data_IF_043312274494
#
_entry.id   IF_043312274494
#
_cell.length_a   1.000
_cell.length_b   1.000
_cell.length_c   1.000
_cell.angle_alpha   90.00
_cell.angle_beta   90.00
_cell.angle_gamma   90.00
#
_symmetry.space_group_name_H-M   'P 1'
#
loop_
_entity.id
_entity.type
_entity.pdbx_description
1 polymer ?
#
# COMPACT_ATOMS: atom_id res chain seq x y z
N UNK A 1 -16.73 -23.11 -14.48
CA UNK A 1 -15.16 -22.92 -14.07
C UNK A 1 -15.88 -21.35 -13.03
N UNK A 2 -15.64 -21.50 -12.41
CA UNK A 2 -15.80 -20.76 -10.79
C UNK A 2 -14.42 -19.60 -10.90
N UNK A 3 -14.55 -18.40 -10.79
CA UNK A 3 -13.51 -17.57 -10.73
C UNK A 3 -13.57 -17.18 -9.29
N UNK A 4 -13.02 -18.02 -8.54
CA UNK A 4 -12.12 -17.71 -7.28
C UNK A 4 -10.90 -16.30 -7.74
N UNK A 5 -11.25 -15.19 -8.29
CA UNK A 5 -10.48 -14.53 -8.54
C UNK A 5 -10.08 -14.24 -6.81
N UNK A 6 -8.56 -14.37 -6.29
CA UNK A 6 -8.33 -14.30 -5.20
C UNK A 6 -8.28 -12.88 -4.28
N UNK A 7 -9.60 -13.07 -3.80
CA UNK A 7 -9.74 -12.22 -3.02
C UNK A 7 -8.49 -11.57 -1.83
N UNK A 8 -8.02 -11.15 -2.15
CA UNK A 8 -7.14 -10.61 -1.20
C UNK A 8 -7.51 -9.57 -0.33
N UNK A 9 -8.22 -9.57 0.64
CA UNK A 9 -8.83 -8.75 1.66
C UNK A 9 -7.77 -8.26 2.47
N UNK A 10 -8.35 -7.21 3.61
CA UNK A 10 -7.60 -6.83 4.59
C UNK A 10 -7.11 -7.84 5.38
N UNK A 11 -7.65 -8.70 5.43
CA UNK A 11 -7.61 -9.98 6.54
C UNK A 11 -6.09 -10.52 6.01
N UNK A 12 -5.89 -10.42 4.83
CA UNK A 12 -4.56 -11.09 4.55
C UNK A 12 -3.12 -9.72 4.41
N UNK A 13 -3.49 -9.22 4.60
CA UNK A 13 -2.98 -8.00 5.05
C UNK A 13 -2.15 -7.72 6.62
N UNK A 14 -3.71 -7.80 7.39
CA UNK A 14 -3.30 -8.48 8.48
C UNK A 14 -2.41 -9.00 9.17
N UNK A 15 -2.64 -10.12 7.97
CA UNK A 15 -1.89 -11.48 8.93
C UNK A 15 -0.29 -11.44 7.99
N UNK A 16 -0.22 -10.61 6.81
CA UNK A 16 1.23 -10.06 6.75
C UNK A 16 2.15 -9.60 7.47
N UNK A 17 1.32 -8.52 8.34
CA UNK A 17 1.58 -7.47 9.27
C UNK A 17 2.25 -8.34 10.66
N UNK A 18 1.41 -8.95 10.49
CA UNK A 18 1.79 -9.99 12.10
C UNK A 18 3.12 -10.70 11.46
N UNK A 19 3.02 -11.64 10.28
CA UNK A 19 4.36 -12.58 10.05
C UNK A 19 5.50 -11.38 9.65
N UNK A 20 5.47 -10.18 9.44
CA UNK A 20 6.52 -8.98 9.36
C UNK A 20 7.17 -9.21 11.15
N UNK A 21 6.16 -8.69 11.52
CA UNK A 21 6.62 -8.84 12.95
C UNK A 21 7.16 -9.72 13.96
N UNK A 22 6.70 -10.96 13.42
CA UNK A 22 7.54 -12.67 13.58
C UNK A 22 8.81 -12.49 13.23
N UNK A 23 8.88 -12.33 12.21
CA UNK A 23 10.57 -12.28 11.13
C UNK A 23 11.01 -11.41 11.79
N UNK A 24 10.85 -10.20 11.95
CA UNK A 24 11.69 -8.79 12.41
C UNK A 24 12.12 -9.42 13.95
N UNK A 25 11.41 -10.17 15.09
CA UNK A 25 11.77 -10.09 15.89
C UNK A 25 12.63 -11.65 16.06
N UNK A 26 12.90 -12.69 15.40
CA UNK A 26 14.11 -13.29 14.45
C UNK A 26 15.43 -12.41 13.83
N UNK A 27 15.03 -11.93 13.17
CA UNK A 27 16.36 -11.39 12.10
C UNK A 27 16.93 -10.06 12.88
N UNK A 28 15.87 -9.43 13.49
CA UNK A 28 16.69 -8.26 14.58
C UNK A 28 15.74 -8.05 16.03
N UNK A 29 15.82 -8.98 16.62
CA UNK A 29 15.21 -8.97 18.30
C UNK A 29 15.78 -7.90 18.92
N UNK A 30 16.36 -7.15 18.30
CA UNK A 30 16.72 -5.52 19.24
C UNK A 30 15.29 -4.53 19.27
N UNK A 31 14.67 -4.64 17.93
CA UNK A 31 13.24 -3.90 17.14
C UNK A 31 12.03 -4.88 17.29
N UNK A 32 12.07 -5.72 18.25
CA UNK A 32 11.23 -6.29 18.70
C UNK A 32 9.73 -5.40 18.57
N UNK A 33 8.82 -5.86 18.44
CA UNK A 33 7.03 -5.33 18.74
C UNK A 33 7.57 -3.23 17.95
N UNK A 34 8.64 -3.20 17.33
CA UNK A 34 8.62 -1.86 16.50
C UNK A 34 7.35 -1.93 15.78
N UNK A 35 6.68 -3.16 14.62
CA UNK A 35 5.12 -3.26 14.34
C UNK A 35 4.15 -2.76 14.90
N UNK A 36 3.57 -3.32 16.11
CA UNK A 36 2.57 -3.38 16.84
C UNK A 36 1.98 -1.96 16.95
N UNK A 37 1.97 -0.91 16.95
CA UNK A 37 1.41 -0.17 16.72
C UNK A 37 0.91 0.01 15.17
N UNK A 38 1.98 0.13 14.38
CA UNK A 38 1.61 -0.21 12.88
C UNK A 38 0.28 -1.00 12.93
N UNK A 39 0.36 -2.18 13.01
CA UNK A 39 -0.69 -3.20 13.25
C UNK A 39 -1.93 -2.71 13.79
N UNK A 40 -1.82 -2.14 15.07
CA UNK A 40 -2.90 -1.48 15.77
C UNK A 40 -4.07 -0.58 14.89
N UNK A 41 -3.45 0.32 13.99
CA UNK A 41 -3.70 1.49 13.25
C UNK A 41 -4.20 0.78 11.98
N UNK A 42 -3.37 -0.16 11.19
CA UNK A 42 -3.74 -0.61 10.49
C UNK A 42 -4.66 -1.22 10.15
N UNK A 43 -4.87 -2.26 10.96
CA UNK A 43 -6.29 -3.05 11.01
C UNK A 43 -7.86 -2.54 11.03
N UNK A 44 -7.69 -1.26 11.90
CA UNK A 44 -9.28 -0.65 11.74
C UNK A 44 -9.72 0.12 10.43
N UNK A 45 -8.39 0.66 10.23
CA UNK A 45 -8.23 1.91 8.46
C UNK A 45 -8.69 0.47 7.97
N UNK A 46 -8.63 -0.46 7.46
CA UNK A 46 -8.42 -1.95 6.44
C UNK A 46 -10.04 -2.12 6.06
N UNK A 47 -10.68 -2.14 7.59
CA UNK A 47 -11.99 -2.49 7.82
C UNK A 47 -12.66 -1.59 7.20
N UNK A 48 -12.76 -0.04 7.57
CA UNK A 48 -12.81 1.20 6.94
C UNK A 48 -12.64 1.37 5.31
N UNK A 49 -11.95 1.25 5.18
CA UNK A 49 -11.58 1.28 3.54
C UNK A 49 -12.94 0.15 2.99
N UNK A 50 -12.46 -0.90 3.38
CA UNK A 50 -13.44 -2.22 2.61
C UNK A 50 -14.78 -2.03 2.66
N UNK A 51 -15.33 -1.33 3.63
CA UNK A 51 -16.47 -0.93 4.11
C UNK A 51 -16.82 0.28 2.99
N UNK A 52 -15.76 1.15 2.52
CA UNK A 52 -16.06 2.30 1.93
C UNK A 52 -15.72 2.43 0.02
N UNK A 53 -15.06 1.65 0.03
CA UNK A 53 -14.66 1.96 -1.20
C UNK A 53 -14.94 0.71 -1.85
N UNK A 54 -15.53 1.01 -3.15
CA UNK A 54 -15.74 -0.63 -4.03
C UNK A 54 -14.59 -1.45 -4.13
N UNK A 55 -14.42 -2.59 -4.13
CA UNK A 55 -13.38 -3.44 -4.66
C UNK A 55 -12.77 -3.43 -6.06
N UNK A 56 -11.76 -3.43 -6.51
CA UNK A 56 -11.76 -2.84 -7.63
C UNK A 56 -10.61 -3.96 -8.05
N UNK A 57 -9.33 -4.17 -9.30
CA UNK A 57 -8.49 -4.83 -9.96
C UNK A 57 -7.45 -4.11 -8.88
N UNK A 58 -6.79 -4.62 -8.41
CA UNK A 58 -5.19 -4.22 -7.80
C UNK A 58 -4.26 -4.66 -8.35
N UNK A 59 -3.51 -4.18 -8.88
CA UNK A 59 -2.24 -4.72 -9.62
C UNK A 59 -1.15 -5.16 -8.56
N UNK A 60 -1.23 -4.95 -7.30
CA UNK A 60 -0.23 -5.44 -6.42
C UNK A 60 1.33 -4.96 -6.63
N UNK A 61 1.75 -4.16 -7.70
CA UNK A 61 3.39 -3.61 -7.98
C UNK A 61 3.32 -2.70 -9.19
N UNK A 62 2.32 -2.05 -8.80
CA UNK A 62 2.16 -0.66 -9.63
C UNK A 62 3.32 0.49 -9.83
N UNK A 63 4.55 0.53 -10.44
CA UNK A 63 5.59 0.62 -10.12
C UNK A 63 5.66 0.99 -11.83
N UNK A 64 6.88 2.01 -12.01
CA UNK A 64 7.19 2.85 -12.88
C UNK A 64 7.82 1.65 -14.44
N UNK A 65 8.62 0.58 -13.23
CA UNK A 65 9.44 -0.66 -13.89
C UNK A 65 7.92 -1.40 -14.49
N UNK A 66 6.79 -1.82 -14.10
CA UNK A 66 5.59 -2.35 -14.87
C UNK A 66 4.79 -1.11 -15.99
N UNK A 67 5.48 -0.06 -16.43
CA UNK A 67 4.41 0.75 -17.15
C UNK A 67 5.66 1.06 -18.48
N UNK A 68 4.71 0.24 -19.83
CA UNK A 68 5.30 0.27 -20.62
C UNK A 68 4.49 1.29 -21.84
N UNK A 69 5.63 2.16 -22.24
CA UNK A 69 4.43 3.45 -22.87
C UNK A 69 4.54 2.39 -24.64
N UNK A 70 3.27 3.02 -24.67
CA UNK A 70 2.96 2.17 -26.65
C UNK A 70 2.19 3.25 -27.21
N UNK A 71 2.79 3.40 -28.15
CA UNK A 71 1.22 3.93 -29.50
C UNK A 71 0.19 4.92 -28.71
N UNK A 72 -0.67 4.04 -28.19
CA UNK A 72 -1.79 4.31 -27.64
C UNK A 72 -1.99 5.10 -26.23
N UNK A 73 -0.25 5.07 -25.41
CA UNK A 73 -0.39 5.13 -24.21
C UNK A 73 0.22 4.16 -23.18
N UNK A 74 0.33 4.71 -21.88
CA UNK A 74 0.54 3.52 -21.22
C UNK A 74 0.23 2.31 -20.86
N UNK A 75 0.65 1.03 -20.71
CA UNK A 75 0.09 -0.28 -20.74
C UNK A 75 1.20 -0.78 -19.38
N UNK A 76 -0.05 -1.19 -18.65
CA UNK A 76 0.52 -1.96 -17.26
C UNK A 76 0.78 -3.64 -17.69
N UNK A 77 1.47 -4.11 -17.03
CA UNK A 77 2.26 -5.27 -17.69
C UNK A 77 2.50 -5.90 -16.01
N UNK A 78 3.17 -7.41 -15.91
CA UNK A 78 3.24 -8.01 -14.61
C UNK A 78 2.11 -7.91 -13.89
N UNK A 79 1.01 -8.86 -14.68
CA UNK A 79 -0.05 -8.68 -13.55
C UNK A 79 0.11 -10.06 -12.42
N UNK A 80 1.20 -10.70 -12.11
CA UNK A 80 1.24 -11.29 -11.51
C UNK A 80 0.81 -11.50 -10.27
N UNK A 81 0.84 -10.42 -9.06
CA UNK A 81 0.27 -9.74 -7.94
C UNK A 81 -1.18 -9.19 -8.53
N UNK A 82 -1.49 -9.50 -9.26
CA UNK A 82 -2.65 -8.60 -9.13
C UNK A 82 -4.48 -9.49 -8.54
N UNK A 83 -4.67 -8.54 -7.66
CA UNK A 83 -6.10 -8.98 -6.63
C UNK A 83 -6.95 -8.47 -6.80
N UNK A 84 -8.69 -8.93 -6.30
CA UNK A 84 -9.56 -7.63 -6.41
C UNK A 84 -9.56 -7.66 -4.83
N UNK A 85 -9.58 -6.27 -4.23
CA UNK A 85 -9.44 -5.32 -3.50
C UNK A 85 -9.70 -4.03 -3.47
N UNK A 86 -9.91 -3.55 -2.42
CA UNK A 86 -9.77 -1.96 -2.19
C UNK A 86 -8.98 -1.52 -2.96
N UNK A 87 -8.61 -0.02 -3.04
CA UNK A 87 -7.68 0.71 -4.03
C UNK A 87 -6.87 0.80 -2.46
N UNK A 88 -5.33 0.37 -2.33
CA UNK A 88 -4.84 0.59 -1.52
C UNK A 88 -3.33 0.99 -1.58
N UNK A 89 -2.18 0.39 -2.55
CA UNK A 89 -1.08 0.03 -3.21
C UNK A 89 -0.66 0.82 -4.09
N UNK A 90 -1.31 0.24 -5.34
CA UNK A 90 -0.93 0.89 -6.76
C UNK A 90 -0.62 2.33 -6.92
N UNK A 91 -1.51 3.46 -6.82
CA UNK A 91 -1.63 4.56 -6.32
C UNK A 91 -0.26 5.23 -5.67
N UNK A 92 -0.10 4.82 -4.70
CA UNK A 92 0.99 4.68 -3.66
C UNK A 92 2.19 4.79 -4.32
N UNK A 93 2.31 3.34 -4.57
CA UNK A 93 3.68 2.97 -5.32
C UNK A 93 4.33 3.83 -6.76
N UNK A 94 3.18 4.43 -7.47
CA UNK A 94 3.26 5.24 -7.89
C UNK A 94 3.72 6.66 -8.02
N UNK A 95 3.37 7.43 -7.28
CA UNK A 95 3.81 8.54 -6.50
C UNK A 95 4.97 8.39 -5.72
N UNK A 96 5.04 7.60 -4.81
CA UNK A 96 6.74 7.10 -4.82
C UNK A 96 7.64 6.96 -5.80
N UNK A 97 7.47 6.36 -6.73
CA UNK A 97 8.49 5.82 -7.77
C UNK A 97 8.40 7.55 -8.52
N UNK A 98 7.33 8.40 -8.63
CA UNK A 98 7.17 9.83 -9.49
C UNK A 98 7.81 10.57 -8.85
N UNK A 99 7.86 10.05 -7.38
CA UNK A 99 8.93 11.43 -6.65
C UNK A 99 10.40 11.16 -6.63
N UNK A 100 10.94 9.79 -6.56
CA UNK A 100 12.13 9.58 -6.50
C UNK A 100 12.36 9.97 -8.25
N UNK A 101 11.45 9.82 -8.97
CA UNK A 101 12.17 10.65 -10.08
C UNK A 101 12.45 12.12 -10.73
N UNK A 102 11.64 12.65 -9.55
CA UNK A 102 11.92 14.45 -9.64
C UNK A 102 10.63 14.86 -9.79
N UNK A 103 9.43 13.95 -10.53
CA UNK A 103 8.13 14.36 -10.38
C UNK A 103 7.34 14.76 -9.45
N UNK A 104 6.60 16.23 -9.56
CA UNK A 104 5.51 16.84 -8.51
C UNK A 104 4.50 15.33 -8.23
N UNK A 105 4.73 14.29 -6.80
CA UNK A 105 3.14 14.19 -6.46
C UNK A 105 2.12 14.52 -6.50
N UNK A 106 1.96 15.65 -6.10
CA UNK A 106 0.42 16.52 -6.58
C UNK A 106 -0.19 16.48 -7.90
N UNK A 107 0.88 16.53 -8.78
CA UNK A 107 0.34 16.04 -9.94
C UNK A 107 -0.11 15.12 -10.25
N UNK A 108 0.27 13.65 -10.01
CA UNK A 108 -0.15 12.45 -9.90
C UNK A 108 -1.42 12.45 -9.34
N UNK A 109 -1.61 12.84 -8.43
CA UNK A 109 -2.65 12.58 -7.25
C UNK A 109 -3.92 13.21 -7.91
N UNK A 110 -3.54 14.74 -8.15
CA UNK A 110 -4.28 15.68 -9.07
C UNK A 110 -4.97 14.83 -9.98
N UNK A 111 -4.54 14.31 -11.19
CA UNK A 111 -4.69 13.81 -12.11
C UNK A 111 -5.66 12.26 -12.21
N UNK A 112 -5.28 11.57 -10.87
CA UNK A 112 -5.96 10.53 -10.63
C UNK A 112 -7.33 10.96 -10.03
N UNK A 113 -7.74 12.18 -9.45
CA UNK A 113 -8.58 12.52 -9.21
C UNK A 113 -9.86 13.12 -9.90
N UNK A 114 -9.70 13.63 -11.28
CA UNK A 114 -9.50 14.28 -12.28
C UNK A 114 -10.45 13.04 -12.62
N UNK A 115 -9.59 12.11 -13.30
CA UNK A 115 -10.25 10.78 -13.68
C UNK A 115 -11.41 10.05 -12.77
N UNK A 116 -10.98 10.10 -11.66
CA UNK A 116 -12.04 9.27 -10.85
C UNK A 116 -13.41 10.39 -10.96
N UNK A 117 -13.53 11.53 -10.65
CA UNK A 117 -14.66 12.29 -11.07
C UNK A 117 -15.31 12.60 -12.43
N UNK A 118 -14.37 12.16 -13.35
CA UNK A 118 -15.13 12.03 -14.59
C UNK A 118 -15.66 10.88 -15.24
N UNK A 119 -15.27 9.05 -14.51
CA UNK A 119 -15.75 8.15 -14.58
C UNK A 119 -16.86 8.29 -13.43
N UNK A 120 -16.96 9.42 -12.22
CA UNK A 120 -17.74 8.91 -11.59
C UNK A 120 -17.76 7.92 -10.13
N UNK A 121 -16.49 7.81 -10.59
CA UNK A 121 -15.95 6.99 -9.30
C UNK A 121 -15.86 7.57 -7.79
N UNK A 122 -16.44 6.82 -7.04
CA UNK A 122 -16.16 7.29 -5.37
C UNK A 122 -14.73 7.95 -4.72
N UNK A 123 -14.26 8.96 -5.00
CA UNK A 123 -13.06 9.34 -4.21
C UNK A 123 -13.31 9.72 -2.73
N UNK A 124 -12.95 8.56 -2.09
CA UNK A 124 -12.68 8.64 -0.65
C UNK A 124 -11.39 9.26 -0.19
N UNK A 125 -11.12 10.47 0.33
CA UNK A 125 -10.23 11.36 0.82
C UNK A 125 -8.80 10.57 0.86
N UNK A 126 -8.23 10.60 -0.38
CA UNK A 126 -6.75 10.90 -0.95
C UNK A 126 -5.91 10.53 -0.18
N UNK A 127 -5.93 11.56 0.45
CA UNK A 127 -4.26 11.36 1.65
C UNK A 127 -4.54 10.47 2.50
N UNK A 128 -5.73 10.21 3.04
CA UNK A 128 -5.97 9.05 3.83
C UNK A 128 -5.54 7.70 3.08
N UNK A 129 -6.19 7.73 2.17
CA UNK A 129 -6.07 6.05 1.23
C UNK A 129 -4.44 6.19 1.03
N UNK A 130 -3.71 7.42 0.36
CA UNK A 130 -1.92 7.22 0.27
C UNK A 130 -1.34 6.85 1.54
N UNK A 131 -1.61 7.71 2.86
CA UNK A 131 -1.17 6.93 3.94
C UNK A 131 -1.16 5.52 4.60
N UNK A 132 -2.50 5.30 3.81
CA UNK A 132 -2.77 3.67 3.95
C UNK A 132 -1.86 2.82 3.49
N UNK A 133 -2.53 3.33 2.49
CA UNK A 133 -1.41 2.43 0.86
C UNK A 133 0.39 2.62 1.12
N UNK A 134 0.84 3.60 1.84
CA UNK A 134 1.83 3.50 2.24
C UNK A 134 2.14 2.62 3.21
N UNK A 135 1.60 2.55 4.45
CA UNK A 135 1.71 1.59 5.75
C UNK A 135 1.70 0.72 5.23
N UNK A 136 0.57 0.03 4.00
CA UNK A 136 0.31 -1.56 3.21
C UNK A 136 1.93 -1.58 2.54
N UNK A 137 2.43 -0.90 1.86
CA UNK A 137 3.70 -0.98 1.04
C UNK A 137 4.66 -1.50 1.93
N UNK A 138 4.80 -0.68 3.02
CA UNK A 138 6.12 -0.32 3.61
C UNK A 138 5.77 -1.98 4.06
N UNK A 139 4.92 -2.86 4.62
CA UNK A 139 4.92 -3.53 5.95
C UNK A 139 5.43 -4.88 4.84
N UNK A 140 4.84 -5.10 3.70
CA UNK A 140 4.92 -5.52 2.17
C UNK A 140 6.41 -5.88 2.25
N UNK A 141 7.33 -4.87 2.00
CA UNK A 141 8.21 -4.54 1.75
C UNK A 141 9.07 -5.42 2.98
N UNK A 142 8.99 -5.13 4.06
CA UNK A 142 9.72 -5.07 5.19
C UNK A 142 9.49 -6.45 5.25
N UNK A 143 8.49 -7.11 5.33
CA UNK A 143 8.01 -8.76 5.26
C UNK A 143 9.14 -9.50 4.34
N UNK A 144 8.98 -9.11 3.06
CA UNK A 144 9.86 -9.69 1.96
C UNK A 144 11.48 -9.42 2.36
N UNK A 145 11.50 -8.46 2.62
CA UNK A 145 13.26 -8.36 3.25
C UNK A 145 13.24 -9.34 4.52
N UNK A 146 12.67 -9.04 5.18
CA UNK A 146 12.75 -10.27 6.44
C UNK A 146 12.61 -11.98 6.22
N UNK A 147 11.85 -11.92 5.41
CA UNK A 147 11.64 -13.23 5.08
C UNK A 147 12.58 -13.72 3.83
N UNK A 148 12.91 -12.62 3.03
CA UNK A 148 13.52 -13.52 1.41
C UNK A 148 14.79 -12.83 1.02
N UNK A 149 14.64 -11.43 1.79
CA UNK A 149 15.57 -10.30 1.08
C UNK A 149 16.84 -10.71 1.56
N UNK A 150 17.06 -11.03 2.90
CA UNK A 150 18.46 -11.47 3.82
C UNK A 150 18.90 -12.36 3.46
N UNK A 151 17.74 -13.29 2.73
CA UNK A 151 19.20 -14.65 2.43
C UNK A 151 19.19 -14.40 1.14
N UNK A 152 18.51 -13.65 -0.35
CA UNK A 152 18.97 -13.88 -1.49
C UNK A 152 19.64 -12.80 -1.81
N UNK A 153 19.79 -11.52 -1.00
CA UNK A 153 20.40 -10.47 -1.48
C UNK A 153 20.96 -9.94 0.15
N UNK A 154 21.80 -10.33 0.37
CA UNK A 154 22.47 -10.18 1.92
C UNK A 154 22.42 -8.41 2.38
N UNK A 155 22.89 -7.67 1.39
CA UNK A 155 23.16 -6.14 1.36
C UNK A 155 21.47 -5.80 2.06
N UNK A 156 19.79 -6.59 1.73
CA UNK A 156 19.12 -5.89 2.39
C UNK A 156 19.05 -5.56 3.79
N UNK A 157 19.61 -6.22 4.73
CA UNK A 157 19.75 -6.13 6.05
C UNK A 157 19.82 -4.41 6.47
N UNK A 158 20.53 -3.92 5.40
CA UNK A 158 20.83 -2.38 5.62
C UNK A 158 19.61 -1.58 5.16
N UNK A 159 18.62 -2.29 4.57
CA UNK A 159 17.33 -1.69 4.47
C UNK A 159 16.25 -1.76 5.82
N UNK A 160 16.35 -2.26 6.41
CA UNK A 160 15.07 -2.72 7.82
C UNK A 160 15.38 -1.63 8.30
N UNK A 161 16.13 -1.02 9.00
CA UNK A 161 16.33 0.17 9.79
C UNK A 161 15.18 1.14 9.23
N UNK A 162 15.44 1.63 7.89
CA UNK A 162 15.05 2.61 7.15
C UNK A 162 13.24 2.32 6.63
N UNK A 163 12.83 0.78 6.56
CA UNK A 163 11.98 0.31 6.41
C UNK A 163 10.83 0.35 7.70
N UNK A 164 11.53 0.00 9.02
CA UNK A 164 10.99 0.40 10.24
C UNK A 164 10.78 1.80 10.52
N UNK A 165 11.65 2.69 10.17
CA UNK A 165 11.22 4.56 10.39
C UNK A 165 10.22 4.50 9.20
N UNK A 166 10.28 4.23 8.16
CA UNK A 166 9.25 4.65 7.21
C UNK A 166 7.76 4.00 7.82
N UNK A 167 7.66 2.97 8.31
CA UNK A 167 6.60 2.10 8.86
C UNK A 167 5.73 3.45 9.95
N UNK A 168 6.94 3.79 10.69
CA UNK A 168 6.62 4.99 11.71
C UNK A 168 6.14 6.05 11.30
N UNK A 169 6.67 6.63 10.66
CA UNK A 169 5.70 7.85 10.08
C UNK A 169 5.42 7.62 9.12
N UNK A 170 4.60 6.45 7.94
CA UNK A 170 3.20 6.46 7.23
C UNK A 170 2.05 5.88 8.81
N UNK A 171 2.55 5.85 9.14
CA UNK A 171 1.83 4.84 10.54
C UNK A 171 1.09 6.32 11.38
N UNK A 172 2.10 7.29 11.85
CA UNK A 172 2.02 8.31 12.38
C UNK A 172 0.77 8.97 11.46
N UNK A 173 1.63 9.83 10.02
CA UNK A 173 0.11 10.57 9.02
C UNK A 173 -1.10 9.70 9.04
N UNK A 174 -1.04 8.06 9.21
CA UNK A 174 -2.51 7.41 8.77
C UNK A 174 -3.23 7.77 10.13
N UNK A 175 -2.76 7.74 10.88
CA UNK A 175 -3.13 7.92 12.45
C UNK A 175 -3.99 9.79 12.62
N UNK A 176 -2.97 10.22 12.34
CA UNK A 176 -2.96 12.15 12.48
C UNK A 176 -4.34 12.25 11.87
N UNK A 177 -4.69 11.49 10.20
CA UNK A 177 -5.55 11.86 9.48
C UNK A 177 -7.29 11.27 9.58
N UNK A 178 -7.59 12.41 10.37
CA UNK A 178 -9.15 11.71 10.70
C UNK A 178 -10.15 12.25 9.20
N UNK A 179 -10.34 10.58 9.22
CA UNK A 179 -11.01 10.90 7.82
C UNK A 179 -12.09 11.64 8.22
N UNK A 180 -12.57 12.94 7.31
CA UNK A 180 -13.33 13.69 7.60
C UNK A 180 -14.82 13.20 6.45
N UNK A 181 -15.10 12.57 5.66
CA UNK A 181 -16.29 11.62 5.26
C UNK A 181 -17.33 12.26 5.79
N UNK A 182 -18.29 13.11 5.15
CA UNK A 182 -19.40 13.21 5.37
C UNK A 182 -20.39 12.61 5.95
N UNK A 183 -20.85 13.03 7.06
CA UNK A 183 -22.22 12.05 7.92
C UNK A 183 -23.43 12.47 7.00
N UNK A 184 -23.08 11.81 5.42
CA UNK A 184 -24.77 11.37 4.85
C UNK A 184 -25.26 10.26 5.87
N UNK A 185 -26.37 10.52 6.47
CA UNK A 185 -27.40 10.04 7.79
C UNK A 185 -28.09 10.67 6.51
N UNK A 186 -29.37 9.38 6.46
CA UNK A 186 -30.20 9.17 5.72
C UNK A 186 -31.38 10.40 5.48
#
# INVERSE_FOLDING_TARGET
MQPEAAQRGGAEIIHESVRAGHALAEVRPDLAGALERCAAVLTPALHRLAATVPATIVHGDFESKNLVLTDSGPCAVDWSTAHVGAHLGDLYSLVRDASLAGVPADAIIAAYADECALLGAPVVDLAWQLALGGTVWTVRALRWVLEEGVHVVPESVTWIDELIERAGVVTDELAALSWTGHDTSP
#
